data_IF_521247983437
#
_entry.id   IF_521247983437
#
_cell.length_a   1.000
_cell.length_b   1.000
_cell.length_c   1.000
_cell.angle_alpha   90.00
_cell.angle_beta   90.00
_cell.angle_gamma   90.00
#
_symmetry.space_group_name_H-M   'P 1'
#
loop_
_entity.id
_entity.type
_entity.pdbx_description
1 polymer ?
#
# COMPACT_ATOMS: atom_id res chain seq x y z
N UNK A 1 2.48 -15.05 12.34
CA UNK A 1 2.86 -15.52 11.52
C UNK A 1 1.25 -16.29 11.73
N UNK A 2 1.60 -17.44 12.29
CA UNK A 2 -0.14 -18.13 12.35
C UNK A 2 -1.19 -17.39 12.85
N UNK A 3 -1.71 -16.47 13.33
CA UNK A 3 -2.75 -15.64 12.86
C UNK A 3 -3.04 -14.88 11.90
N UNK A 4 -1.80 -14.93 10.57
CA UNK A 4 -1.30 -14.23 9.65
C UNK A 4 -2.40 -14.83 8.64
N UNK A 5 -1.92 -16.44 9.16
CA UNK A 5 -2.13 -17.65 7.68
C UNK A 5 -3.61 -17.80 7.94
N UNK A 6 -4.09 -18.13 9.58
CA UNK A 6 -5.04 -18.18 9.81
C UNK A 6 -6.31 -17.54 8.89
N UNK A 7 -5.82 -15.78 9.40
CA UNK A 7 -7.02 -15.28 8.56
C UNK A 7 -6.91 -15.24 7.26
N UNK A 8 -5.78 -15.34 6.17
CA UNK A 8 -5.78 -15.62 5.00
C UNK A 8 -6.19 -16.73 4.56
N UNK A 9 -6.76 -17.87 5.72
CA UNK A 9 -7.69 -19.00 5.52
C UNK A 9 -9.20 -18.66 5.38
N UNK A 10 -9.46 -18.19 6.53
CA UNK A 10 -10.49 -17.56 6.79
C UNK A 10 -11.77 -16.65 5.64
N UNK A 11 -10.76 -15.87 5.21
CA UNK A 11 -11.00 -14.81 4.02
C UNK A 11 -11.04 -15.68 2.33
N UNK A 12 -10.29 -16.96 2.64
CA UNK A 12 -10.36 -17.83 1.22
C UNK A 12 -8.93 -16.92 0.22
N UNK A 13 -8.02 -16.61 1.10
CA UNK A 13 -6.81 -16.22 0.40
C UNK A 13 -5.36 -17.00 0.19
N UNK A 14 -5.58 -16.63 -0.77
CA UNK A 14 -3.75 -18.04 -0.86
C UNK A 14 -4.71 -19.41 -0.62
N UNK A 15 -3.92 -20.76 -0.64
CA UNK A 15 -3.68 -21.63 -0.57
C UNK A 15 -2.41 -22.51 0.29
N UNK A 16 -2.77 -23.27 0.78
CA UNK A 16 -1.62 -23.99 2.06
C UNK A 16 0.14 -24.19 1.36
N UNK A 17 -0.23 -24.04 -0.19
CA UNK A 17 0.83 -24.34 -0.94
C UNK A 17 1.58 -23.05 -0.91
N UNK A 18 0.51 -21.71 -1.01
CA UNK A 18 1.40 -20.10 -1.23
C UNK A 18 0.82 -19.73 0.27
N UNK A 19 0.86 -19.99 1.19
CA UNK A 19 1.04 -19.28 2.25
C UNK A 19 2.69 -18.53 2.94
N UNK A 20 3.88 -19.91 2.77
CA UNK A 20 4.69 -19.30 3.22
C UNK A 20 5.43 -18.57 2.01
N UNK A 21 5.25 -18.77 0.90
CA UNK A 21 5.61 -17.73 -0.19
C UNK A 21 5.27 -16.53 -0.01
N UNK A 22 4.21 -16.31 0.29
CA UNK A 22 3.59 -14.74 0.35
C UNK A 22 4.01 -14.29 1.71
N UNK A 23 4.10 -14.77 2.68
CA UNK A 23 5.30 -14.40 3.84
C UNK A 23 6.12 -14.04 3.81
N UNK A 24 6.74 -14.80 2.84
CA UNK A 24 8.50 -14.74 2.84
C UNK A 24 8.37 -13.63 1.76
N UNK A 25 7.46 -13.30 0.65
CA UNK A 25 7.76 -12.21 0.01
C UNK A 25 7.45 -10.71 0.91
N UNK A 26 6.62 -10.78 1.54
CA UNK A 26 6.29 -9.42 2.28
C UNK A 26 7.40 -8.78 3.30
N UNK A 27 8.51 -10.02 3.97
CA UNK A 27 9.84 -9.83 4.32
C UNK A 27 10.64 -9.30 3.31
N UNK A 28 10.82 -10.44 2.80
CA UNK A 28 11.91 -10.18 1.84
C UNK A 28 12.01 -8.61 0.77
N UNK A 29 11.00 -8.03 0.79
CA UNK A 29 10.54 -6.75 -0.16
C UNK A 29 10.23 -5.28 1.14
N UNK A 30 10.75 -5.93 2.47
CA UNK A 30 10.99 -5.34 3.50
C UNK A 30 9.60 -4.52 3.81
N UNK A 31 8.29 -4.96 2.91
CA UNK A 31 6.76 -3.89 3.74
C UNK A 31 6.60 -4.43 5.09
N UNK A 32 7.08 -5.56 5.64
CA UNK A 32 6.92 -5.77 6.99
C UNK A 32 8.55 -6.47 7.68
N UNK A 33 8.61 -6.25 9.12
CA UNK A 33 9.77 -6.33 9.79
C UNK A 33 8.83 -7.21 10.85
N UNK A 34 9.90 -8.39 11.45
CA UNK A 34 9.55 -9.26 12.49
C UNK A 34 9.90 -9.09 13.54
N UNK A 35 9.52 -8.71 14.65
CA UNK A 35 9.66 -8.14 16.30
C UNK A 35 9.08 -8.89 16.96
N UNK A 36 9.54 -9.29 17.71
CA UNK A 36 9.26 -10.46 18.85
C UNK A 36 8.17 -11.71 18.41
N UNK A 37 8.48 -12.60 16.87
CA UNK A 37 7.60 -12.73 16.70
C UNK A 37 6.39 -12.29 16.34
N UNK A 38 5.82 -11.18 15.74
CA UNK A 38 5.11 -10.41 15.14
C UNK A 38 5.44 -9.20 14.14
N UNK A 39 4.81 -9.54 13.30
CA UNK A 39 4.73 -8.80 12.01
C UNK A 39 4.14 -7.26 12.17
N UNK A 40 5.01 -6.41 11.99
CA UNK A 40 5.22 -5.12 12.50
C UNK A 40 5.11 -4.40 10.83
N UNK A 41 3.83 -3.45 10.18
CA UNK A 41 4.16 -2.63 8.76
C UNK A 41 5.51 -1.72 8.96
N UNK A 42 6.04 -1.58 7.96
CA UNK A 42 7.47 -0.73 7.71
C UNK A 42 6.63 0.54 6.89
N UNK A 43 7.23 1.53 7.03
CA UNK A 43 6.91 2.30 6.00
C UNK A 43 7.01 2.79 4.59
N UNK A 44 7.76 1.59 4.44
CA UNK A 44 7.32 1.07 2.74
C UNK A 44 6.06 0.41 2.32
N UNK A 45 5.92 -0.57 3.68
CA UNK A 45 4.68 -1.68 3.22
C UNK A 45 3.19 -0.07 3.43
N UNK A 46 3.29 0.71 4.83
CA UNK A 46 2.01 0.88 4.96
C UNK A 46 2.31 2.22 3.32
N UNK A 47 2.80 2.98 2.82
CA UNK A 47 3.27 3.16 1.54
C UNK A 47 2.70 2.43 0.42
N UNK A 48 2.82 1.56 0.25
CA UNK A 48 2.61 0.53 -0.78
C UNK A 48 1.25 -0.01 -0.64
N UNK A 49 0.70 -0.41 0.83
CA UNK A 49 -0.91 -0.37 1.16
C UNK A 49 -1.48 1.05 0.44
N UNK A 50 -1.62 1.77 0.85
CA UNK A 50 -2.27 2.85 0.67
C UNK A 50 -1.99 3.63 -0.82
N UNK A 51 -1.00 2.95 -1.47
CA UNK A 51 -0.91 3.44 -2.86
C UNK A 51 -2.02 2.31 -3.59
N UNK A 52 -2.29 1.16 -3.51
CA UNK A 52 -2.75 0.10 -3.78
C UNK A 52 -4.26 0.50 -3.66
N UNK A 53 -4.84 0.55 -2.23
CA UNK A 53 -5.66 0.99 -1.85
C UNK A 53 -6.65 1.92 -2.65
N UNK A 54 -5.76 3.20 -3.09
CA UNK A 54 -6.29 4.42 -3.78
C UNK A 54 -6.47 4.25 -5.06
N UNK A 55 -5.26 3.13 -5.93
CA UNK A 55 -5.27 3.37 -6.98
C UNK A 55 -5.99 2.06 -7.79
N UNK A 56 -5.74 0.93 -6.68
CA UNK A 56 -5.98 -0.57 -7.63
C UNK A 56 -6.74 -1.11 -6.36
N UNK A 57 -7.47 -0.72 -6.11
CA UNK A 57 -8.73 -0.59 -4.84
C UNK A 57 -9.36 -2.32 -5.17
N UNK A 58 -9.61 -2.28 -6.16
CA UNK A 58 -10.57 -3.79 -6.58
C UNK A 58 -9.72 -5.03 -6.57
N UNK A 59 -8.13 -4.71 -6.96
CA UNK A 59 -7.02 -5.72 -6.94
C UNK A 59 -6.45 -5.91 -5.02
N UNK A 60 -6.90 -5.52 -4.60
CA UNK A 60 -6.55 -5.41 -2.97
C UNK A 60 -8.00 -5.70 -2.24
N UNK A 61 -9.23 -5.77 -2.73
CA UNK A 61 -9.92 -6.07 -2.37
C UNK A 61 -9.94 -8.06 -1.71
N UNK A 62 -10.39 -8.08 -0.40
CA UNK A 62 -10.24 -9.65 -0.06
C UNK A 62 -11.21 -10.48 -1.12
N UNK A 63 -12.44 -9.66 -1.41
CA UNK A 63 -13.03 -10.93 -2.44
C UNK A 63 -12.64 -10.98 -3.41
N UNK A 64 -12.30 -9.64 -4.19
CA UNK A 64 -11.71 -10.02 -5.13
C UNK A 64 -10.64 -11.17 -5.27
N UNK A 65 -9.62 -11.32 -4.15
CA UNK A 65 -8.44 -11.75 -4.62
C UNK A 65 -9.07 -13.53 -4.00
N UNK A 66 -10.39 -13.88 -3.04
CA UNK A 66 -11.05 -14.89 -2.90
C UNK A 66 -11.56 -15.48 -4.47
N UNK A 67 -12.07 -14.78 -4.64
CA UNK A 67 -13.22 -15.10 -6.05
C UNK A 67 -11.97 -15.45 -7.09
N UNK A 68 -10.72 -14.99 -7.47
CA UNK A 68 -9.65 -15.23 -8.31
C UNK A 68 -8.75 -16.51 -7.76
N UNK A 69 -9.17 -16.71 -6.52
CA UNK A 69 -8.09 -18.21 -5.94
C UNK A 69 -9.61 -19.44 -6.30
N UNK A 70 -10.65 -19.22 -6.26
CA UNK A 70 -11.63 -19.80 -6.47
C UNK A 70 -11.85 -20.26 -7.89
N UNK A 71 -12.06 -18.81 -8.81
CA UNK A 71 -11.47 -19.01 -10.26
C UNK A 71 -10.58 -20.35 -11.01
N UNK A 72 -9.49 -19.95 -10.44
CA UNK A 72 -8.06 -21.06 -10.50
C UNK A 72 -8.45 -22.63 -9.65
N UNK A 73 -9.03 -22.52 -8.82
CA UNK A 73 -9.51 -23.91 -8.29
C UNK A 73 -10.90 -25.00 -9.50
N UNK A 74 -11.71 -23.94 -10.18
CA UNK A 74 -12.46 -24.43 -11.42
C UNK A 74 -11.75 -24.76 -12.74
N UNK A 75 -10.59 -23.79 -12.71
CA UNK A 75 -9.62 -24.21 -13.90
C UNK A 75 -9.13 -25.83 -13.40
N UNK A 76 -8.60 -25.59 -12.36
CA UNK A 76 -7.36 -27.14 -12.20
C UNK A 76 -8.84 -28.19 -12.51
N UNK A 77 -10.13 -28.34 -12.09
CA UNK A 77 -10.98 -29.18 -11.99
C UNK A 77 -11.97 -29.45 -13.15
N UNK A 78 -11.28 -28.51 -14.29
CA UNK A 78 -11.79 -28.50 -15.79
C UNK A 78 -13.30 -27.84 -16.07
N UNK A 79 -13.62 -27.33 -15.12
CA UNK A 79 -14.61 -26.36 -15.35
C UNK A 79 -14.50 -25.30 -15.62
N UNK A 80 -13.37 -24.64 -15.72
CA UNK A 80 -13.03 -23.33 -16.69
C UNK A 80 -12.07 -23.51 -17.43
N UNK A 81 -12.02 -22.40 -18.31
CA UNK A 81 -10.75 -22.43 -19.67
C UNK A 81 -9.87 -21.47 -18.73
N UNK A 82 -8.83 -21.99 -18.42
CA UNK A 82 -7.39 -20.95 -17.52
C UNK A 82 -7.77 -19.60 -18.87
N UNK A 83 -7.66 -19.56 -20.38
CA UNK A 83 -7.20 -18.56 -21.29
C UNK A 83 -7.99 -17.39 -20.95
N UNK A 84 -9.90 -17.74 -21.07
CA UNK A 84 -10.76 -16.69 -20.44
C UNK A 84 -10.47 -16.27 -19.63
N UNK A 85 -10.47 -16.79 -18.02
CA UNK A 85 -10.03 -16.02 -17.00
C UNK A 85 -8.74 -15.05 -16.78
N UNK A 86 -7.63 -15.34 -17.73
CA UNK A 86 -6.41 -14.76 -17.78
C UNK A 86 -7.04 -13.56 -18.64
N UNK A 87 -7.72 -13.26 -19.56
CA UNK A 87 -7.68 -12.24 -20.90
C UNK A 87 -8.67 -11.41 -20.07
N UNK A 88 -10.08 -11.94 -19.20
CA UNK A 88 -10.80 -10.87 -18.74
C UNK A 88 -10.07 -10.17 -17.44
N UNK A 89 -9.62 -11.29 -16.77
CA UNK A 89 -8.30 -10.03 -15.48
C UNK A 89 -7.50 -9.06 -16.28
N UNK A 90 -7.10 -9.64 -17.16
CA UNK A 90 -5.80 -8.66 -17.66
C UNK A 90 -6.42 -7.48 -18.74
N UNK A 91 -7.48 -7.72 -19.08
CA UNK A 91 -8.63 -6.32 -20.01
C UNK A 91 -8.13 -5.23 -18.71
N UNK A 92 -9.15 -5.66 -18.21
CA UNK A 92 -9.64 -4.90 -16.41
C UNK A 92 -8.21 -4.49 -15.87
N UNK A 93 -7.41 -5.65 -15.59
CA UNK A 93 -6.08 -4.48 -14.55
C UNK A 93 -5.24 -3.61 -15.80
N UNK A 94 -5.16 -3.88 -17.26
CA UNK A 94 -4.55 -3.08 -18.06
C UNK A 94 -5.31 -2.09 -18.20
N UNK A 95 -6.54 -1.67 -18.44
CA UNK A 95 -7.51 -0.49 -18.53
C UNK A 95 -7.34 0.38 -16.96
N UNK A 96 -6.92 -0.32 -15.85
CA UNK A 96 -6.84 0.78 -14.77
C UNK A 96 -5.16 0.98 -14.34
N UNK A 97 -4.02 0.01 -15.03
CA UNK A 97 -2.73 0.36 -14.98
C UNK A 97 -2.49 1.50 -16.13
N UNK A 98 -3.31 1.82 -17.30
CA UNK A 98 -3.32 2.51 -18.26
C UNK A 98 -3.85 4.36 -17.38
N UNK A 99 -4.97 4.34 -16.93
CA UNK A 99 -5.53 5.41 -15.99
C UNK A 99 -4.80 5.53 -14.84
N UNK A 100 -4.02 4.60 -14.12
CA UNK A 100 -2.86 5.29 -13.13
C UNK A 100 -1.38 5.75 -13.86
N UNK A 101 -1.04 5.11 -15.22
CA UNK A 101 -0.10 5.69 -15.79
C UNK A 101 -0.06 7.70 -16.40
N UNK A 102 -1.03 8.01 -16.46
CA UNK A 102 -1.84 9.32 -16.51
C UNK A 102 -1.51 10.05 -15.52
N UNK A 103 -2.00 9.32 -14.51
CA UNK A 103 -1.92 10.54 -13.47
C UNK A 103 -0.15 10.87 -12.91
N UNK A 104 0.29 12.21 -13.05
CA UNK A 104 1.29 12.78 -12.22
C UNK A 104 2.25 12.47 -10.76
N UNK A 105 3.08 12.31 -10.57
CA UNK A 105 3.65 12.28 -9.47
C UNK A 105 3.21 13.05 -8.67
N UNK A 106 2.85 14.21 -8.52
CA UNK A 106 2.51 15.05 -7.76
C UNK A 106 0.90 14.41 -6.87
N UNK A 107 0.03 14.39 -8.39
CA UNK A 107 -1.33 14.06 -7.77
C UNK A 107 -1.18 12.10 -6.75
N UNK A 108 -0.75 11.79 -7.45
CA UNK A 108 -0.21 10.15 -6.33
C UNK A 108 0.52 10.45 -4.97
N UNK A 109 1.13 11.82 -5.10
CA UNK A 109 1.56 11.88 -3.79
C UNK A 109 0.30 12.85 -3.06
N UNK A 110 -0.32 13.72 -3.62
CA UNK A 110 -1.51 14.32 -2.58
C UNK A 110 -2.35 13.29 -2.43
N UNK A 111 -3.08 12.32 -3.02
CA UNK A 111 -3.43 11.06 -2.47
C UNK A 111 -2.97 10.22 -1.33
N UNK A 112 -1.79 10.33 -1.66
CA UNK A 112 -0.79 9.36 -0.22
C UNK A 112 -0.94 10.03 0.85
N UNK A 113 -0.44 11.19 0.95
CA UNK A 113 -0.20 12.64 1.48
C UNK A 113 -2.13 12.07 2.73
N UNK A 114 -3.02 11.85 2.10
CA UNK A 114 -4.27 12.28 2.66
C UNK A 114 -4.19 11.34 3.40
N UNK A 115 -4.09 10.13 2.68
CA UNK A 115 -4.31 8.53 3.33
C UNK A 115 -3.61 8.08 4.16
N UNK A 116 -2.44 8.62 4.21
CA UNK A 116 -1.56 8.20 4.98
C UNK A 116 -1.55 9.60 6.49
N UNK A 117 -1.73 10.69 6.11
CA UNK A 117 -2.14 11.32 7.04
C UNK A 117 -2.28 11.11 8.60
N UNK A 118 -3.38 10.43 8.92
CA UNK A 118 -3.30 10.11 10.14
C UNK A 118 -2.55 8.84 10.58
N UNK A 119 -1.49 8.53 10.01
CA UNK A 119 -0.70 7.37 10.96
C UNK A 119 0.90 8.29 10.84
N UNK A 120 0.90 9.26 9.86
CA UNK A 120 1.89 9.89 9.88
C UNK A 120 2.07 11.26 10.56
N UNK A 121 1.31 12.01 11.04
CA UNK A 121 1.06 13.45 11.75
C UNK A 121 0.63 12.81 12.40
N UNK A 122 0.15 13.62 13.83
CA UNK A 122 -0.15 14.35 14.78
C UNK A 122 -1.46 14.66 14.85
N UNK A 123 -2.22 14.32 15.68
CA UNK A 123 -3.50 15.25 16.02
C UNK A 123 -2.98 16.35 16.80
N UNK A 124 -4.04 17.33 16.55
CA UNK A 124 -3.94 18.58 17.23
C UNK A 124 -5.25 18.47 18.89
N UNK A 125 -5.10 19.16 19.28
CA UNK A 125 -6.33 19.38 20.44
C UNK A 125 -7.48 19.32 20.40
N UNK A 126 -7.87 19.78 18.50
CA UNK A 126 -9.28 19.30 18.12
C UNK A 126 -9.33 17.95 17.38
N UNK A 127 -8.50 17.04 17.27
CA UNK A 127 -8.48 15.85 16.55
C UNK A 127 -8.20 16.14 15.05
N UNK A 128 -7.63 17.37 14.72
CA UNK A 128 -7.72 17.62 13.28
C UNK A 128 -5.71 17.19 13.03
N UNK A 129 -5.43 16.63 12.04
CA UNK A 129 -4.47 15.63 11.78
C UNK A 129 -3.09 17.48 11.46
N UNK A 130 -2.55 17.52 12.67
CA UNK A 130 -1.53 18.54 12.46
C UNK A 130 0.02 18.25 11.76
N UNK A 131 -0.29 19.41 10.55
CA UNK A 131 1.06 18.93 9.74
C UNK A 131 2.27 20.30 9.69
N UNK A 132 2.22 21.37 11.05
CA UNK A 132 2.55 22.39 10.96
C UNK A 132 3.84 22.08 11.20
N UNK A 133 4.70 22.87 10.08
CA UNK A 133 6.20 22.77 10.41
C UNK A 133 6.80 23.49 11.73
N UNK A 134 7.84 22.62 12.57
CA UNK A 134 8.57 22.66 13.56
C UNK A 134 9.84 23.63 13.87
N UNK A 135 10.25 23.84 12.30
CA UNK A 135 10.90 24.34 12.36
C UNK A 135 10.83 26.17 11.87
N UNK A 136 9.87 26.39 10.99
CA UNK A 136 9.34 27.49 10.42
C UNK A 136 8.23 28.12 10.99
N UNK A 137 7.27 27.16 11.90
CA UNK A 137 5.86 27.78 11.96
C UNK A 137 5.07 28.22 11.28
N UNK A 138 5.87 28.41 9.80
CA UNK A 138 4.43 29.14 8.93
C UNK A 138 4.38 28.24 7.70
N UNK A 139 5.08 26.96 7.94
CA UNK A 139 5.18 25.80 6.63
C UNK A 139 4.21 24.78 7.10
N UNK A 140 3.71 24.27 5.96
CA UNK A 140 3.05 22.65 5.71
C UNK A 140 3.63 21.50 5.99
N UNK A 141 3.62 20.62 6.52
CA UNK A 141 4.32 19.42 6.35
C UNK A 141 3.63 18.37 5.45
N UNK A 142 4.29 18.09 4.36
CA UNK A 142 3.60 16.94 3.57
C UNK A 142 4.67 15.53 2.88
N UNK A 143 4.22 14.68 2.54
CA UNK A 143 5.01 14.00 1.81
C UNK A 143 5.49 14.60 0.41
N UNK A 144 6.83 14.02 0.04
CA UNK A 144 7.38 14.42 -0.54
C UNK A 144 8.22 12.99 -1.06
N UNK A 145 8.70 13.07 -2.65
CA UNK A 145 9.77 12.71 -3.44
C UNK A 145 10.95 12.61 -3.12
N UNK A 146 11.76 11.74 -2.82
CA UNK A 146 13.48 11.89 -3.13
C UNK A 146 13.75 11.59 -4.08
N UNK A 147 14.79 12.13 -5.19
CA UNK A 147 15.48 12.21 -6.10
C UNK A 147 16.03 10.29 -6.64
N UNK A 148 16.75 10.19 -5.43
CA UNK A 148 16.97 9.15 -5.08
C UNK A 148 15.91 8.44 -5.21
N UNK A 149 15.33 8.05 -5.31
CA UNK A 149 14.05 7.41 -4.54
C UNK A 149 13.66 7.29 -2.82
N UNK A 150 12.30 6.84 -2.81
CA UNK A 150 11.90 6.46 -1.14
C UNK A 150 10.87 7.82 -1.16
N UNK A 151 10.38 8.03 -0.46
CA UNK A 151 9.53 8.98 0.30
C UNK A 151 10.13 9.74 1.57
N UNK A 152 9.81 10.59 1.89
CA UNK A 152 10.01 11.81 2.84
C UNK A 152 8.89 12.72 3.33
N UNK A 153 8.72 13.33 4.57
CA UNK A 153 8.31 14.32 5.12
C UNK A 153 8.77 15.57 4.86
N UNK A 154 8.29 16.73 3.88
CA UNK A 154 8.92 17.59 4.05
C UNK A 154 7.90 18.83 4.06
N UNK A 155 8.73 20.21 4.40
CA UNK A 155 8.20 21.59 4.44
C UNK A 155 7.82 22.23 3.19
N UNK A 156 6.90 23.02 3.30
CA UNK A 156 6.31 23.65 1.86
C UNK A 156 7.42 24.75 2.04
N UNK A 157 7.85 25.19 2.72
CA UNK A 157 8.78 26.53 2.72
C UNK A 157 10.03 26.21 1.99
N UNK A 158 9.99 24.96 1.58
CA UNK A 158 11.62 24.81 0.76
C UNK A 158 12.08 26.13 -0.24
N UNK A 159 12.80 26.15 -1.06
CA UNK A 159 14.22 26.14 0.20
C UNK A 159 14.28 27.16 1.51
N UNK A 160 13.59 27.94 1.71
CA UNK A 160 13.98 28.76 2.96
C UNK A 160 13.85 27.73 4.28
N UNK A 161 13.09 26.72 4.18
CA UNK A 161 13.18 26.10 5.48
C UNK A 161 13.32 24.55 4.62
N UNK A 162 14.28 23.97 5.31
CA UNK A 162 15.08 22.71 4.84
C UNK A 162 14.29 21.53 5.95
N UNK A 163 13.52 21.40 6.67
CA UNK A 163 13.00 21.04 7.65
C UNK A 163 12.71 19.53 6.48
N UNK A 164 13.02 18.24 7.05
CA UNK A 164 12.90 16.80 6.95
C UNK A 164 13.03 15.85 7.92
N UNK A 165 12.11 14.94 7.18
CA UNK A 165 12.05 13.47 8.31
C UNK A 165 11.43 12.33 8.21
N UNK A 166 11.83 11.12 7.95
CA UNK A 166 11.12 10.15 7.66
C UNK A 166 9.99 9.61 7.94
N UNK A 167 8.45 8.92 7.13
CA UNK A 167 7.32 8.71 7.71
C UNK A 167 7.32 7.93 9.00
N UNK A 168 8.04 7.15 9.70
CA UNK A 168 7.87 6.91 10.46
C UNK A 168 8.89 8.08 12.14
N UNK A 169 8.18 7.81 12.77
CA UNK A 169 8.82 8.91 14.21
C UNK A 169 9.94 8.21 14.47
#
# INVERSE_FOLDING_TARGET
EASLVKKMEELGIGRPSTYASIISVLSTRNYVEQVNKRFHPTDRGKLISAFLEKLFSKYVDYNFTAGLENQLDEITSGKEGWIKVLEMFWKDFNENVSVVKEKRTREVLDLLNDSLGSLIFERDKDGKIDRKCKLCDSGSLSLKNSFRGGAFIGCSNYPDCKFTRPLSK
#
